data_IF_305899236553
#
_entry.id   IF_305899236553
#
_cell.length_a   1.000
_cell.length_b   1.000
_cell.length_c   1.000
_cell.angle_alpha   90.00
_cell.angle_beta   90.00
_cell.angle_gamma   90.00
#
_symmetry.space_group_name_H-M   'P 1'
#
loop_
_entity.id
_entity.type
_entity.pdbx_description
1 polymer ?
#
# COMPACT_ATOMS: atom_id res chain seq x y z
N UNK A 1 -7.46 -27.76 -14.36
CA UNK A 1 -7.66 -26.65 -13.13
C UNK A 1 -8.08 -25.45 -12.96
N UNK A 2 -8.59 -25.09 -11.41
CA UNK A 2 -9.34 -23.94 -11.43
C UNK A 2 -8.77 -23.06 -10.39
N UNK A 3 -8.67 -21.61 -10.78
CA UNK A 3 -7.74 -20.98 -10.07
C UNK A 3 -8.70 -20.09 -9.29
N UNK A 4 -8.45 -19.56 -7.99
CA UNK A 4 -9.35 -18.53 -7.06
C UNK A 4 -8.83 -17.38 -7.50
N UNK A 5 -9.01 -16.09 -7.38
CA UNK A 5 -8.89 -15.03 -7.57
C UNK A 5 -9.43 -14.17 -5.97
N UNK A 6 -8.86 -13.81 -4.60
CA UNK A 6 -9.24 -12.96 -3.99
C UNK A 6 -9.46 -11.54 -4.24
N UNK A 7 -10.04 -11.08 -3.96
CA UNK A 7 -10.61 -9.84 -4.56
C UNK A 7 -10.56 -8.58 -3.02
N UNK A 8 -10.29 -9.12 -2.27
CA UNK A 8 -10.53 -8.89 -0.44
C UNK A 8 -10.04 -10.09 0.40
N UNK A 9 -9.59 -9.18 1.84
CA UNK A 9 -9.49 -10.34 2.71
C UNK A 9 -10.57 -11.13 3.25
N UNK A 10 -11.56 -10.45 3.02
CA UNK A 10 -13.18 -11.01 3.68
C UNK A 10 -13.46 -12.12 2.52
N UNK A 11 -12.90 -12.50 1.37
CA UNK A 11 -13.44 -13.72 0.87
C UNK A 11 -12.71 -14.94 1.07
N UNK A 12 -11.64 -14.87 1.78
CA UNK A 12 -10.51 -15.51 2.34
C UNK A 12 -11.31 -16.26 3.48
N UNK A 13 -11.58 -17.80 3.94
CA UNK A 13 -12.06 -18.22 5.28
C UNK A 13 -10.78 -18.02 6.16
N UNK A 14 -10.87 -18.47 7.72
CA UNK A 14 -10.84 -17.92 8.35
C UNK A 14 -8.49 -18.89 8.23
N UNK A 15 -8.50 -20.10 8.07
CA UNK A 15 -7.66 -20.84 7.83
C UNK A 15 -6.75 -20.42 6.52
N UNK A 16 -7.39 -19.90 5.37
CA UNK A 16 -6.19 -19.20 4.94
C UNK A 16 -5.82 -17.95 4.78
N UNK A 17 -6.25 -17.12 5.86
CA UNK A 17 -6.01 -15.79 6.60
C UNK A 17 -4.86 -16.31 7.40
N UNK A 18 -5.59 -16.96 8.53
CA UNK A 18 -3.97 -17.61 8.96
C UNK A 18 -2.85 -18.14 8.32
N UNK A 19 -2.76 -19.13 7.65
CA UNK A 19 -2.04 -19.75 6.74
C UNK A 19 -1.02 -18.83 5.98
N UNK A 20 -1.65 -17.11 5.24
CA UNK A 20 -1.11 -16.86 4.18
C UNK A 20 -0.64 -15.14 4.87
N UNK A 21 -1.07 -14.23 5.88
CA UNK A 21 -1.23 -13.09 6.29
C UNK A 21 -0.85 -13.32 8.09
N UNK A 22 -1.33 -14.43 8.61
CA UNK A 22 -1.11 -13.98 10.09
C UNK A 22 0.13 -15.07 10.97
N UNK A 23 0.64 -16.36 10.28
CA UNK A 23 1.18 -16.82 10.77
C UNK A 23 2.69 -16.40 10.57
N UNK A 24 3.79 -16.48 12.17
CA UNK A 24 5.04 -15.68 11.64
C UNK A 24 6.00 -16.89 10.54
N UNK A 25 5.93 -17.63 10.69
CA UNK A 25 6.51 -18.28 9.55
C UNK A 25 6.25 -18.38 7.96
N UNK A 26 5.30 -18.04 7.93
CA UNK A 26 4.93 -17.67 6.19
C UNK A 26 4.20 -16.23 6.16
N UNK A 27 3.87 -15.58 6.90
CA UNK A 27 3.52 -13.99 6.90
C UNK A 27 4.63 -13.49 6.00
N UNK A 28 4.79 -12.58 4.94
CA UNK A 28 5.34 -11.88 5.03
C UNK A 28 5.06 -10.33 5.34
N UNK A 29 5.67 -9.57 5.82
CA UNK A 29 5.43 -8.16 6.56
C UNK A 29 6.82 -7.32 5.56
N UNK A 30 6.22 -5.94 5.67
CA UNK A 30 7.52 -4.90 5.36
C UNK A 30 7.02 -4.05 6.35
N UNK A 31 8.80 -3.96 6.80
CA UNK A 31 8.70 -2.44 7.73
C UNK A 31 8.68 -1.13 7.07
N UNK A 32 7.91 -0.51 7.80
CA UNK A 32 7.82 1.09 7.11
C UNK A 32 8.83 1.63 8.21
N UNK A 33 10.03 2.39 7.71
CA UNK A 33 10.84 3.36 8.63
C UNK A 33 10.42 4.81 7.78
N UNK A 34 10.67 5.75 8.97
CA UNK A 34 10.52 7.28 8.67
C UNK A 34 11.73 7.68 9.44
N UNK A 35 12.64 8.53 9.03
CA UNK A 35 13.96 9.02 8.99
C UNK A 35 13.74 10.19 8.93
N UNK A 36 14.66 10.90 10.28
CA UNK A 36 14.75 11.76 11.34
C UNK A 36 15.59 13.17 9.62
N UNK A 37 14.36 14.41 9.48
CA UNK A 37 14.48 15.14 8.50
C UNK A 37 14.33 14.73 6.97
N UNK A 38 13.57 13.65 6.97
CA UNK A 38 13.37 13.07 5.43
C UNK A 38 11.74 14.27 5.10
N UNK A 39 11.62 14.20 3.95
CA UNK A 39 10.45 15.20 3.28
C UNK A 39 9.32 13.97 2.99
N UNK A 40 9.01 13.09 4.11
CA UNK A 40 7.87 11.99 3.96
C UNK A 40 6.66 12.83 4.88
N UNK A 41 6.66 13.74 6.19
CA UNK A 41 5.50 14.45 6.17
C UNK A 41 5.32 15.48 4.84
N UNK A 42 6.31 16.49 3.97
CA UNK A 42 5.56 17.26 2.95
C UNK A 42 4.38 16.39 1.84
N UNK A 43 5.18 15.34 1.59
CA UNK A 43 4.72 14.43 0.80
C UNK A 43 3.82 13.80 1.29
N UNK A 44 3.16 13.54 2.29
CA UNK A 44 1.76 13.01 2.88
C UNK A 44 1.06 14.15 3.12
N UNK A 45 1.43 15.57 3.34
CA UNK A 45 0.73 16.61 2.97
C UNK A 45 0.25 17.11 2.18
N UNK A 46 0.68 17.14 0.67
CA UNK A 46 0.79 17.10 -0.37
C UNK A 46 -0.37 15.56 -0.37
N UNK A 47 -0.16 14.53 -0.41
CA UNK A 47 -1.17 13.75 -0.84
C UNK A 47 -2.67 13.72 0.01
N UNK A 48 -2.70 14.09 1.11
CA UNK A 48 -3.98 14.09 2.11
C UNK A 48 -4.62 15.13 2.25
N UNK A 49 -3.30 16.51 2.36
CA UNK A 49 -4.44 17.60 2.98
C UNK A 49 -6.10 17.69 1.48
N UNK A 50 -7.09 18.42 2.09
CA UNK A 50 -7.90 18.77 1.89
C UNK A 50 -8.52 19.74 0.86
N UNK A 51 -7.40 20.60 0.98
CA UNK A 51 -7.37 21.83 0.25
C UNK A 51 -5.97 21.26 -1.49
N UNK A 52 -5.50 20.39 -0.98
CA UNK A 52 -4.38 20.53 -2.24
C UNK A 52 -4.91 19.59 -3.57
N UNK A 53 -5.98 18.79 -3.36
CA UNK A 53 -6.37 18.63 -4.81
C UNK A 53 -5.50 19.06 -6.01
N UNK A 54 -5.54 20.26 -6.27
CA UNK A 54 -4.87 20.77 -7.71
C UNK A 54 -3.63 20.25 -7.86
N UNK A 55 -2.78 20.45 -6.73
CA UNK A 55 -0.92 20.07 -6.15
C UNK A 55 -1.12 18.61 -6.41
N UNK A 56 -1.93 17.37 -6.20
CA UNK A 56 -2.12 16.00 -5.98
C UNK A 56 -2.12 15.70 -7.52
N UNK A 57 -3.08 16.22 -7.97
CA UNK A 57 -3.61 15.84 -9.46
C UNK A 57 -2.07 16.30 -10.39
N UNK A 58 -1.29 17.07 -10.46
CA UNK A 58 0.07 17.18 -10.98
C UNK A 58 0.96 16.19 -10.35
N UNK A 59 0.59 15.95 -9.55
CA UNK A 59 1.73 15.29 -8.58
C UNK A 59 2.16 13.80 -9.48
N UNK A 60 0.79 13.05 -9.26
CA UNK A 60 0.29 11.91 -9.69
C UNK A 60 0.14 11.81 -11.53
N UNK A 61 0.08 12.91 -11.91
CA UNK A 61 0.26 13.39 -13.50
C UNK A 61 1.79 13.35 -13.79
N UNK A 62 2.64 13.41 -12.71
CA UNK A 62 4.03 13.53 -13.16
C UNK A 62 4.75 12.33 -12.54
N UNK A 63 4.33 11.14 -12.20
CA UNK A 63 5.05 10.15 -10.80
C UNK A 63 4.05 9.19 -10.92
N UNK A 64 2.74 8.93 -12.11
CA UNK A 64 1.96 7.63 -11.31
C UNK A 64 2.43 6.40 -12.49
N UNK A 65 3.35 7.00 -13.22
CA UNK A 65 4.00 5.79 -13.81
C UNK A 65 5.31 4.82 -13.03
N UNK A 66 5.67 5.79 -12.60
CA UNK A 66 6.90 5.51 -11.50
C UNK A 66 6.37 4.23 -10.23
N UNK A 67 5.16 3.58 -10.34
CA UNK A 67 4.83 2.07 -9.65
C UNK A 67 5.34 1.21 -10.04
N UNK A 68 6.32 0.18 -9.27
CA UNK A 68 7.04 -0.93 -9.85
C UNK A 68 5.59 -1.65 -9.28
N UNK A 69 5.14 -3.21 -10.50
CA UNK A 69 4.37 -3.76 -10.21
C UNK A 69 5.76 -4.94 -9.69
N UNK A 70 5.58 -4.99 -8.17
CA UNK A 70 6.21 -5.94 -7.67
C UNK A 70 5.73 -7.61 -7.39
#
# INVERSE_FOLDING_TARGET
VSIQRFKGLGEMNPMQLRETTIHPDTRRLVQLVVEHGDDTHQVLDMLLAKKRAGDRKTWLQARGDLAEIG
#
